data_IF_096095598928
#
_entry.id   IF_096095598928
#
_cell.length_a   1.000
_cell.length_b   1.000
_cell.length_c   1.000
_cell.angle_alpha   90.00
_cell.angle_beta   90.00
_cell.angle_gamma   90.00
#
_symmetry.space_group_name_H-M   'P 1'
#
loop_
_entity.id
_entity.type
_entity.pdbx_description
1 polymer ?
#
# COMPACT_ATOMS: atom_id res chain seq x y z
N UNK A 1 22.78 13.35 -13.58
CA UNK A 1 21.90 12.47 -14.68
C UNK A 1 21.90 11.06 -13.68
N UNK A 2 23.19 10.59 -12.98
CA UNK A 2 23.50 9.58 -12.18
C UNK A 2 22.99 9.45 -11.19
N UNK A 3 22.68 10.24 -10.40
CA UNK A 3 22.35 10.59 -9.15
C UNK A 3 20.82 10.37 -9.33
N UNK A 4 19.89 11.20 -9.87
CA UNK A 4 18.38 11.01 -10.15
C UNK A 4 18.25 9.22 -10.66
N UNK A 5 19.40 8.54 -11.15
CA UNK A 5 18.52 6.90 -11.49
C UNK A 5 19.09 6.37 -10.79
N UNK A 6 19.99 7.10 -9.86
CA UNK A 6 20.03 5.64 -8.11
C UNK A 6 18.98 6.08 -7.36
N UNK A 7 18.77 7.09 -7.25
CA UNK A 7 17.31 7.93 -6.29
C UNK A 7 15.88 7.17 -6.74
N UNK A 8 16.02 7.04 -8.16
CA UNK A 8 14.73 6.31 -8.62
C UNK A 8 14.52 4.67 -8.81
N UNK A 9 15.62 3.91 -8.62
CA UNK A 9 15.92 2.67 -8.40
C UNK A 9 15.65 2.41 -7.14
N UNK A 10 16.38 2.94 -6.47
CA UNK A 10 15.97 3.38 -4.74
C UNK A 10 14.61 3.27 -4.61
N UNK A 11 13.80 4.43 -4.53
CA UNK A 11 12.45 4.47 -4.51
C UNK A 11 11.35 3.31 -4.87
N UNK A 12 12.04 2.73 -5.92
CA UNK A 12 11.18 1.78 -6.66
C UNK A 12 11.49 0.89 -5.75
N UNK A 13 12.63 0.25 -5.42
CA UNK A 13 12.57 -0.79 -4.74
C UNK A 13 11.86 -0.53 -3.17
N UNK A 14 11.63 0.89 -2.73
CA UNK A 14 11.41 0.89 -1.37
C UNK A 14 9.47 0.60 -1.29
N UNK A 15 8.98 0.85 -2.90
CA UNK A 15 7.84 1.28 -3.19
C UNK A 15 7.56 -0.26 -3.32
N UNK A 16 8.44 -1.31 -4.04
CA UNK A 16 7.67 -2.84 -4.58
C UNK A 16 7.28 -3.69 -2.87
N UNK A 17 8.49 -2.93 -1.83
CA UNK A 17 8.85 -3.63 -0.09
C UNK A 17 7.43 -3.22 0.22
N UNK A 18 7.21 -2.01 0.08
CA UNK A 18 6.05 -1.67 0.68
C UNK A 18 4.34 -2.24 0.58
N UNK A 19 4.73 -2.21 -0.93
CA UNK A 19 3.40 -3.16 -1.68
C UNK A 19 3.33 -4.83 -1.10
N UNK A 20 4.47 -5.45 -1.10
CA UNK A 20 4.82 -6.44 -0.77
C UNK A 20 4.16 -6.88 0.76
N UNK A 21 4.50 -6.10 1.21
CA UNK A 21 4.29 -5.45 3.11
C UNK A 21 3.05 -5.62 2.46
N UNK A 22 2.10 -5.05 2.05
CA UNK A 22 0.62 -4.69 1.92
C UNK A 22 0.12 -5.70 1.62
N UNK A 23 0.23 -6.53 0.47
CA UNK A 23 -0.39 -7.79 -0.07
C UNK A 23 -0.12 -8.73 1.52
N UNK A 24 0.61 -8.85 2.22
CA UNK A 24 0.90 -9.99 2.88
C UNK A 24 -0.09 -9.54 4.17
N UNK A 25 0.24 -8.09 4.68
CA UNK A 25 -0.89 -7.61 5.80
C UNK A 25 -1.98 -7.82 5.28
N UNK A 26 -2.25 -7.34 4.27
CA UNK A 26 -3.95 -7.58 3.28
C UNK A 26 -4.29 -9.16 3.42
N UNK A 27 -3.81 -10.18 3.51
CA UNK A 27 -4.09 -11.49 3.82
C UNK A 27 -4.25 -11.79 5.08
N UNK A 28 -3.51 -11.72 6.10
CA UNK A 28 -3.36 -11.72 7.26
C UNK A 28 -4.14 -11.15 7.99
N UNK A 29 -4.85 -9.89 7.50
CA UNK A 29 -6.05 -9.33 8.24
C UNK A 29 -7.32 -9.86 7.87
N UNK A 30 -7.55 -10.49 6.41
CA UNK A 30 -8.34 -10.85 5.96
C UNK A 30 -9.84 -11.78 6.63
N UNK A 31 -9.43 -12.02 7.59
CA UNK A 31 -9.91 -13.34 9.08
C UNK A 31 -10.47 -12.85 9.74
N UNK A 32 -9.88 -11.35 10.55
CA UNK A 32 -9.88 -10.60 11.67
C UNK A 32 -11.12 -9.85 11.83
N UNK A 33 -11.55 -8.98 12.68
CA UNK A 33 -12.74 -8.63 13.24
C UNK A 33 -12.46 -7.38 13.89
N UNK A 34 -13.25 -6.60 14.62
CA UNK A 34 -12.83 -5.17 15.38
C UNK A 34 -12.70 -5.25 16.35
N UNK A 35 -12.33 -6.94 16.92
CA UNK A 35 -11.94 -6.97 18.26
C UNK A 35 -13.01 -7.37 19.21
N UNK A 36 -14.00 -6.52 18.90
CA UNK A 36 -15.18 -6.55 20.09
C UNK A 36 -16.05 -8.34 20.23
N UNK A 37 -16.14 -8.69 21.50
CA UNK A 37 -17.15 -9.99 21.65
C UNK A 37 -17.61 -10.09 21.11
N UNK A 38 -18.67 -9.75 20.25
CA UNK A 38 -20.00 -10.06 20.06
C UNK A 38 -20.50 -9.89 18.11
N UNK A 39 -19.71 -10.18 17.60
CA UNK A 39 -19.41 -10.02 16.14
C UNK A 39 -20.79 -9.58 15.54
N UNK A 40 -21.76 -10.20 15.52
CA UNK A 40 -23.69 -10.18 15.15
C UNK A 40 -24.08 -8.91 15.34
N UNK A 41 -23.46 -8.37 16.54
CA UNK A 41 -24.75 -6.90 16.83
C UNK A 41 -23.18 -6.05 16.19
N UNK A 42 -22.01 -5.82 15.98
CA UNK A 42 -21.28 -5.40 15.08
C UNK A 42 -21.51 -4.93 13.60
N UNK A 43 -21.60 -6.18 12.68
CA UNK A 43 -21.80 -6.41 11.16
C UNK A 43 -23.50 -5.75 11.33
N UNK A 44 -24.16 -5.58 11.77
CA UNK A 44 -25.20 -4.72 11.81
C UNK A 44 -25.62 -3.61 12.03
N UNK A 45 -24.33 -3.30 12.92
CA UNK A 45 -24.17 -1.18 13.24
C UNK A 45 -22.82 -0.62 12.48
N UNK A 46 -22.23 -1.50 12.13
CA UNK A 46 -20.86 -1.21 11.42
C UNK A 46 -20.43 -1.60 10.33
N UNK A 47 -19.86 -0.65 9.72
CA UNK A 47 -19.43 -1.61 8.27
C UNK A 47 -18.59 -2.49 8.41
N UNK A 48 -18.62 -3.04 7.00
CA UNK A 48 -17.89 -4.61 7.40
C UNK A 48 -16.24 -4.38 7.42
N UNK A 49 -15.80 -5.11 8.48
CA UNK A 49 -14.12 -5.08 9.20
C UNK A 49 -13.57 -5.34 7.68
N UNK A 50 -13.60 -5.76 7.09
CA UNK A 50 -13.02 -6.29 5.92
C UNK A 50 -12.69 -4.84 4.75
N UNK A 51 -13.42 -4.17 4.50
CA UNK A 51 -13.21 -2.70 3.95
C UNK A 51 -13.53 -1.51 4.87
N UNK A 52 -13.60 -2.02 6.08
CA UNK A 52 -13.21 -0.54 7.13
C UNK A 52 -11.64 0.22 6.68
N UNK A 53 -11.46 1.14 7.33
CA UNK A 53 -10.58 2.38 7.59
C UNK A 53 -9.83 1.66 8.48
N UNK A 54 -10.66 0.87 9.80
CA UNK A 54 -9.36 0.61 11.05
C UNK A 54 -8.84 -0.55 10.47
N UNK A 55 -8.98 -1.78 9.48
CA UNK A 55 -8.44 -2.34 8.59
C UNK A 55 -7.55 -1.87 7.76
N UNK A 56 -7.42 -0.37 7.15
CA UNK A 56 -6.53 0.12 6.63
C UNK A 56 -5.15 0.78 7.44
N UNK A 57 -6.12 0.89 7.73
CA UNK A 57 -4.70 1.56 9.40
C UNK A 57 -3.79 0.42 10.02
N UNK A 58 -4.62 -0.81 10.14
CA UNK A 58 -3.63 -2.11 10.65
C UNK A 58 -2.88 -2.60 10.17
N UNK A 59 -3.30 -2.58 8.53
CA UNK A 59 -2.43 -2.79 7.47
C UNK A 59 -1.23 -1.93 7.00
N UNK A 60 -1.52 -0.39 7.49
CA UNK A 60 -0.69 0.41 6.86
C UNK A 60 0.68 0.56 8.52
N UNK A 61 0.03 0.55 9.46
CA UNK A 61 0.96 0.48 10.57
C UNK A 61 2.45 -0.54 10.99
N UNK A 62 1.95 -1.55 9.84
CA UNK A 62 2.56 -2.74 9.65
C UNK A 62 3.73 -2.91 8.45
N UNK A 63 3.52 -1.96 7.65
CA UNK A 63 4.09 -1.65 6.58
C UNK A 63 5.81 -1.39 6.58
N UNK A 64 6.23 -0.81 7.80
CA UNK A 64 7.81 -0.50 7.17
C UNK A 64 8.24 -0.62 9.18
N UNK A 65 9.39 -1.08 8.94
CA UNK A 65 10.12 -1.49 10.81
C UNK A 65 10.46 0.11 10.77
N UNK A 66 10.13 0.39 11.99
CA UNK A 66 10.43 1.75 12.69
C UNK A 66 12.39 2.39 12.36
N UNK A 67 12.77 1.62 12.21
CA UNK A 67 13.86 1.84 11.69
C UNK A 67 14.45 2.07 10.50
N UNK A 68 12.93 2.12 9.08
CA UNK A 68 13.56 1.78 8.13
C UNK A 68 12.68 3.37 7.79
N UNK A 69 13.88 4.67 7.25
CA UNK A 69 13.35 5.92 7.63
C UNK A 69 12.82 5.68 5.63
N UNK A 70 13.57 5.25 5.15
CA UNK A 70 12.69 5.64 3.19
C UNK A 70 11.39 4.95 3.84
N UNK A 71 11.20 3.70 3.90
CA UNK A 71 10.14 3.36 3.92
C UNK A 71 9.10 4.24 4.72
N UNK A 72 9.55 4.55 6.18
CA UNK A 72 8.17 5.08 6.71
C UNK A 72 8.14 6.71 6.08
N UNK A 73 8.79 7.50 5.29
CA UNK A 73 8.90 8.66 4.60
C UNK A 73 7.71 8.66 3.29
N UNK A 74 7.84 7.19 2.57
CA UNK A 74 7.51 7.28 1.54
C UNK A 74 6.00 6.43 1.70
N UNK A 75 5.60 5.74 3.09
CA UNK A 75 3.99 5.37 2.98
C UNK A 75 3.70 6.74 4.02
N UNK A 76 4.47 7.71 4.54
CA UNK A 76 3.85 8.98 5.28
C UNK A 76 3.46 10.12 4.07
N UNK A 77 4.24 10.27 3.33
CA UNK A 77 3.63 10.91 1.83
C UNK A 77 3.14 10.52 1.16
N UNK A 78 1.93 9.73 1.51
CA UNK A 78 1.21 8.97 0.17
C UNK A 78 0.31 7.77 1.26
N UNK A 79 -0.10 8.44 2.59
CA UNK A 79 -1.38 7.74 2.82
C UNK A 79 -2.62 8.46 2.68
N UNK A 80 -2.93 9.42 1.95
CA UNK A 80 -4.00 10.07 0.77
C UNK A 80 -4.17 8.68 -0.35
N UNK A 81 -2.93 8.09 -0.94
CA UNK A 81 -3.31 7.32 -2.04
C UNK A 81 -3.67 5.90 -1.45
N UNK A 82 -3.29 5.26 -0.42
CA UNK A 82 -3.47 4.32 0.45
C UNK A 82 -5.09 4.44 0.53
N UNK A 83 -5.51 5.17 1.04
CA UNK A 83 -6.63 5.72 1.69
C UNK A 83 -7.60 5.62 0.24
N UNK A 84 -7.21 6.20 -0.72
CA UNK A 84 -7.95 6.36 -2.41
C UNK A 84 -7.81 5.00 -2.36
N UNK A 85 -6.74 4.16 -2.91
CA UNK A 85 -6.75 3.25 -3.24
C UNK A 85 -7.72 2.19 -3.07
N UNK A 86 -7.62 1.85 -1.23
CA UNK A 86 -9.09 1.28 -0.79
C UNK A 86 -10.37 1.02 -0.48
N UNK A 87 -10.52 2.92 -0.66
CA UNK A 87 -12.15 2.94 -0.42
C UNK A 87 -12.43 3.18 -2.51
N UNK A 88 -11.80 3.51 -3.10
CA UNK A 88 -12.09 3.64 -4.44
C UNK A 88 -12.01 3.17 -5.62
N UNK A 89 -10.85 2.45 -5.63
CA UNK A 89 -9.93 2.33 -6.92
C UNK A 89 -9.39 0.75 -6.66
N UNK A 90 -9.45 -0.24 -5.84
CA UNK A 90 -9.29 -1.43 -5.45
C UNK A 90 -9.64 -2.44 -6.60
N UNK A 91 -11.15 -1.89 -6.55
CA UNK A 91 -11.62 -3.01 -7.09
C UNK A 91 -12.05 -2.91 -9.05
N UNK A 92 -11.36 -1.37 -9.27
CA UNK A 92 -10.47 -1.50 -10.71
C UNK A 92 -9.42 -1.62 -11.52
N UNK A 93 -8.46 -1.56 -10.25
CA UNK A 93 -6.92 -1.66 -10.39
C UNK A 93 -6.57 -2.32 -9.15
N UNK A 94 -6.78 -3.97 -9.34
CA UNK A 94 -6.72 -4.78 -7.91
C UNK A 94 -5.32 -5.01 -7.92
N UNK A 95 -4.48 -4.60 -8.99
CA UNK A 95 -2.91 -4.79 -8.72
C UNK A 95 -2.22 -3.21 -8.15
N UNK A 96 -1.58 -3.58 -7.15
CA UNK A 96 -1.48 -2.24 -6.08
C UNK A 96 -0.12 -1.61 -6.86
N UNK A 97 0.42 -2.63 -6.96
CA UNK A 97 1.96 -2.25 -7.44
C UNK A 97 1.99 -1.39 -8.83
N UNK A 98 1.08 -2.10 -10.05
CA UNK A 98 0.74 -1.33 -11.25
C UNK A 98 -0.14 0.22 -10.99
N UNK A 99 -1.08 0.27 -10.40
CA UNK A 99 -1.44 1.37 -9.80
C UNK A 99 -0.56 2.32 -8.66
N UNK A 100 -0.15 2.35 -7.91
CA UNK A 100 0.27 2.78 -6.62
C UNK A 100 2.06 3.06 -7.43
N UNK A 101 2.94 2.58 -7.78
CA UNK A 101 4.22 2.51 -8.01
C UNK A 101 4.55 2.86 -9.51
N UNK A 102 4.13 2.47 -10.39
CA UNK A 102 3.67 2.75 -11.40
C UNK A 102 2.99 4.20 -11.83
N UNK A 103 1.89 3.99 -11.78
CA UNK A 103 0.74 5.12 -12.77
C UNK A 103 0.80 6.26 -11.51
N UNK A 104 1.06 6.04 -10.49
CA UNK A 104 0.35 7.10 -9.39
C UNK A 104 1.81 7.57 -9.19
N UNK A 105 2.75 7.27 -8.63
CA UNK A 105 3.53 7.83 -7.85
C UNK A 105 5.20 7.87 -8.85
N UNK A 106 4.84 7.00 -9.58
CA UNK A 106 5.84 7.03 -10.74
C UNK A 106 7.46 6.87 -10.62
N UNK A 107 7.28 5.87 -9.02
CA UNK A 107 8.76 5.03 -8.84
C UNK A 107 9.76 4.26 -9.39
N UNK A 108 8.54 3.79 -10.26
CA UNK A 108 8.63 2.38 -10.73
C UNK A 108 8.33 2.25 -12.79
N UNK A 109 9.56 1.34 -12.98
CA UNK A 109 8.91 1.36 -14.85
C UNK A 109 7.88 0.10 -14.76
N UNK A 110 7.46 0.23 -15.84
CA UNK A 110 6.41 -1.34 -16.38
C UNK A 110 7.32 -2.09 -16.69
N UNK A 111 7.12 -3.88 -16.65
CA UNK A 111 7.81 -4.57 -16.71
C UNK A 111 8.72 -4.83 -18.57
N UNK A 112 9.96 -5.00 -18.00
CA UNK A 112 10.51 -4.56 -19.82
C UNK A 112 11.24 -3.36 -19.61
N UNK A 113 11.28 -2.38 -18.98
CA UNK A 113 11.62 -1.22 -19.50
C UNK A 113 12.47 -1.03 -18.71
N UNK A 114 13.33 0.41 -18.77
CA UNK A 114 14.14 0.48 -17.93
C UNK A 114 14.36 2.53 -17.58
N UNK A 115 15.31 2.92 -16.93
CA UNK A 115 16.16 4.40 -17.31
C UNK A 115 14.96 5.00 -17.18
N UNK A 116 15.24 6.59 -16.94
CA UNK A 116 14.37 7.98 -16.45
C UNK A 116 13.20 7.60 -17.53
N UNK A 117 13.00 7.46 -18.48
CA UNK A 117 11.96 7.43 -19.68
C UNK A 117 11.07 5.99 -19.67
N UNK A 118 11.49 5.17 -18.43
CA UNK A 118 11.01 3.68 -18.59
C UNK A 118 10.83 3.20 -20.52
N UNK A 119 12.07 3.17 -20.76
CA UNK A 119 12.41 2.76 -22.31
C UNK A 119 12.70 1.16 -22.76
#
# INVERSE_FOLDING_TARGET
ADEAKKDSKSACNTCEQIVDNFNKAFDRTAKQNFGGGNTAWEERKLSKYETSEIRLMEIVEDLCESSSFECNRMVEEHEEHFETWWFKKKTKHPDLHKWFCIDTIKVCCPKGTFGPDCN
#
